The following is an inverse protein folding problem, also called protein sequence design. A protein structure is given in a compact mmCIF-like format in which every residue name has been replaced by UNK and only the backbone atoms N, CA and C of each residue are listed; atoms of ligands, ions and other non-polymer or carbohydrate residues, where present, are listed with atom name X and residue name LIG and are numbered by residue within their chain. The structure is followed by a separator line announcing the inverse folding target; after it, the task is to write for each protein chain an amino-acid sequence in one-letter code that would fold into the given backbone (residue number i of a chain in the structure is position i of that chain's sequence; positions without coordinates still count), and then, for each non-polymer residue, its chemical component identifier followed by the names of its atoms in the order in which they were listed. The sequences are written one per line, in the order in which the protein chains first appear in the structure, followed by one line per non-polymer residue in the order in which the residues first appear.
data_IF_823258786963
#
_entry.id   IF_823258786963
#
_cell.length_a   1.000
_cell.length_b   1.000
_cell.length_c   1.000
_cell.angle_alpha   90.00
_cell.angle_beta   90.00
_cell.angle_gamma   90.00
#
_symmetry.space_group_name_H-M   'P 1'
#
loop_
_entity.id
_entity.type
_entity.pdbx_description
1 polymer ?
#
# COMPACT_ATOMS: atom_id res chain seq x y z
N UNK A 1 -22.51 -17.24 27.90
CA UNK A 1 -21.93 -17.67 26.86
C UNK A 1 -22.15 -16.79 25.44
N UNK A 2 -21.62 -16.91 23.87
CA UNK A 2 -21.86 -16.39 22.63
C UNK A 2 -22.29 -16.83 21.76
N UNK A 3 -22.48 -16.87 20.90
CA UNK A 3 -22.65 -17.21 19.41
C UNK A 3 -20.74 -17.27 18.66
N UNK A 4 -20.52 -18.42 18.51
CA UNK A 4 -19.13 -17.79 17.80
C UNK A 4 -19.13 -16.94 16.84
N UNK A 5 -20.01 -16.82 15.65
CA UNK A 5 -20.29 -16.12 14.76
C UNK A 5 -20.22 -14.22 15.15
N UNK A 6 -21.25 -14.67 16.01
CA UNK A 6 -21.83 -13.11 17.38
C UNK A 6 -20.27 -12.65 18.08
N UNK A 7 -20.02 -12.98 18.58
CA UNK A 7 -18.60 -12.84 19.04
C UNK A 7 -17.47 -12.60 18.18
N UNK A 8 -17.42 -12.97 16.98
CA UNK A 8 -16.41 -12.64 16.16
C UNK A 8 -16.89 -10.86 15.64
N UNK A 9 -17.98 -10.69 15.14
CA UNK A 9 -18.55 -9.45 15.02
C UNK A 9 -18.35 -8.49 16.36
N UNK A 10 -18.46 -8.90 17.45
CA UNK A 10 -18.34 -8.05 18.48
C UNK A 10 -16.50 -7.52 18.53
N UNK A 11 -15.84 -8.80 18.39
CA UNK A 11 -14.78 -8.25 18.14
C UNK A 11 -14.15 -7.29 16.84
N UNK A 12 -14.71 -7.31 15.73
CA UNK A 12 -14.68 -6.47 14.93
C UNK A 12 -14.91 -5.11 15.32
N UNK A 13 -16.54 -5.15 16.30
CA UNK A 13 -16.54 -3.40 16.60
C UNK A 13 -15.82 -3.32 17.77
N UNK A 14 -14.58 -4.44 18.82
CA UNK A 14 -13.78 -3.78 19.65
C UNK A 14 -12.79 -3.21 18.80
N UNK A 15 -12.24 -4.09 17.66
CA UNK A 15 -10.88 -3.64 17.12
C UNK A 15 -11.23 -2.10 16.30
N UNK A 16 -12.50 -1.75 16.25
CA UNK A 16 -12.31 0.08 15.02
C UNK A 16 -13.34 -0.09 13.90
N UNK A 17 -13.74 -1.79 13.73
CA UNK A 17 -14.27 -1.61 12.43
C UNK A 17 -15.44 -0.78 11.96
N UNK A 18 -15.68 -0.02 11.32
CA UNK A 18 -16.87 1.27 11.17
C UNK A 18 -17.37 0.55 9.55
N UNK A 19 -16.98 -0.58 8.82
CA UNK A 19 -17.96 -1.06 7.92
C UNK A 19 -17.34 -2.42 7.49
N UNK A 20 -18.61 -2.92 7.01
CA UNK A 20 -18.34 -4.83 6.62
C UNK A 20 -18.93 -4.62 5.03
N UNK A 21 -17.90 -4.42 4.26
CA UNK A 21 -18.40 -4.88 2.62
C UNK A 21 -18.59 -6.03 2.33
N UNK A 22 -20.14 -6.07 1.68
CA UNK A 22 -20.34 -7.64 1.33
C UNK A 22 -21.26 -7.53 0.43
N UNK A 23 -21.15 -8.71 -0.15
CA UNK A 23 -21.98 -9.27 -1.51
C UNK A 23 -23.36 -10.31 -0.55
N UNK A 24 -24.19 -10.15 -0.37
CA UNK A 24 -25.01 -10.73 0.44
C UNK A 24 -25.66 -12.38 0.59
N UNK A 25 -24.14 -13.10 1.33
CA UNK A 25 -24.34 -14.22 0.75
C UNK A 25 -23.82 -14.87 1.96
N UNK A 26 -23.46 -14.52 2.77
CA UNK A 26 -22.29 -15.15 3.77
C UNK A 26 -23.19 -14.93 5.29
N UNK A 27 -22.99 -15.86 5.85
CA UNK A 27 -23.86 -15.87 7.47
C UNK A 27 -23.39 -15.14 8.40
N UNK A 28 -22.08 -14.44 8.22
CA UNK A 28 -21.33 -13.08 9.23
C UNK A 28 -22.47 -12.02 9.06
N UNK A 29 -23.14 -11.86 7.60
CA UNK A 29 -23.57 -10.54 7.57
C UNK A 29 -24.99 -10.96 8.97
N UNK A 30 -25.79 -11.82 9.03
CA UNK A 30 -26.63 -12.26 9.75
C UNK A 30 -26.19 -11.41 11.28
N UNK A 31 -25.32 -12.22 11.42
CA UNK A 31 -24.83 -11.87 13.10
C UNK A 31 -24.20 -10.32 13.00
N UNK A 32 -23.72 -9.78 12.16
CA UNK A 32 -23.57 -8.48 11.55
C UNK A 32 -25.01 -7.28 12.09
N UNK A 33 -26.09 -8.03 11.18
CA UNK A 33 -27.06 -7.09 11.72
C UNK A 33 -28.04 -7.48 13.10
N UNK A 34 -27.30 -8.66 13.56
CA UNK A 34 -28.04 -8.67 14.87
C UNK A 34 -27.35 -8.04 16.46
N UNK A 35 -25.82 -8.15 16.00
CA UNK A 35 -25.03 -7.20 16.79
C UNK A 35 -25.69 -5.20 16.34
N UNK A 36 -25.79 -5.06 15.19
CA UNK A 36 -26.23 -3.67 15.02
C UNK A 36 -24.78 -3.35 14.52
N UNK A 37 -23.72 -3.68 14.54
CA UNK A 37 -22.17 -2.72 14.12
C UNK A 37 -21.45 -3.92 13.61
N UNK A 38 -20.23 -3.81 12.89
CA UNK A 38 -20.08 -3.00 12.14
C UNK A 38 -21.12 -2.46 11.03
N UNK A 39 -21.42 -1.25 10.40
CA UNK A 39 -22.10 -0.88 9.30
C UNK A 39 -22.51 -2.06 8.09
N UNK A 40 -23.44 -2.82 7.74
CA UNK A 40 -22.97 -3.27 6.53
C UNK A 40 -23.22 -2.70 5.06
N UNK A 41 -22.08 -2.60 4.52
CA UNK A 41 -21.44 -1.79 3.06
C UNK A 41 -22.45 -3.22 2.05
N UNK A 42 -23.29 -2.74 0.98
CA UNK A 42 -24.11 -4.03 0.36
C UNK A 42 -23.51 -3.81 -1.02
N UNK A 43 -22.23 -4.75 -1.81
CA UNK A 43 -22.62 -4.26 -3.58
C UNK A 43 -23.05 -5.26 -3.86
N UNK A 44 -22.62 -5.06 -5.31
CA UNK A 44 -23.40 -6.11 -6.43
C UNK A 44 -22.37 -7.71 -7.02
N UNK A 45 -21.49 -7.27 -6.01
CA UNK A 45 -20.04 -8.70 -6.78
C UNK A 45 -19.22 -8.81 -5.53
N UNK A 46 -18.55 -10.09 -4.86
CA UNK A 46 -17.74 -10.16 -4.22
C UNK A 46 -16.23 -9.72 -4.42
N UNK A 47 -16.39 -9.48 -5.67
CA UNK A 47 -14.54 -8.07 -6.08
C UNK A 47 -15.29 -6.91 -5.66
N UNK A 48 -16.07 -6.33 -5.92
CA UNK A 48 -16.14 -4.70 -5.32
C UNK A 48 -16.45 -4.89 -3.82
N UNK A 49 -16.56 -6.16 -2.99
CA UNK A 49 -16.57 -5.89 -1.53
C UNK A 49 -15.32 -5.79 -1.29
N UNK A 50 -14.40 -6.73 -1.86
CA UNK A 50 -12.89 -6.51 -1.36
C UNK A 50 -12.49 -5.20 -1.65
N UNK A 51 -13.18 -4.27 -2.80
CA UNK A 51 -12.53 -3.38 -3.60
C UNK A 51 -12.44 -1.95 -2.89
N UNK A 52 -13.89 -1.81 -2.55
CA UNK A 52 -14.30 -1.35 -1.63
C UNK A 52 -13.29 -1.05 -0.08
N UNK A 53 -13.13 -2.28 0.30
CA UNK A 53 -12.27 -2.68 1.63
C UNK A 53 -10.83 -1.98 1.02
N UNK A 54 -9.98 -2.36 0.16
CA UNK A 54 -9.11 -2.04 0.15
C UNK A 54 -9.30 -0.46 -0.57
N UNK A 55 -9.79 0.65 -1.16
CA UNK A 55 -10.22 1.47 -0.98
C UNK A 55 -9.97 2.22 0.42
N UNK A 56 -10.82 2.33 1.06
CA UNK A 56 -10.92 1.93 2.62
C UNK A 56 -9.69 1.93 3.51
N UNK A 57 -8.47 1.35 3.04
CA UNK A 57 -7.44 0.72 3.47
C UNK A 57 -6.59 2.04 2.84
N UNK A 58 -6.42 2.20 1.69
CA UNK A 58 -5.52 2.86 0.85
C UNK A 58 -5.79 4.56 1.12
N UNK A 59 -6.64 4.87 0.95
CA UNK A 59 -7.08 6.57 1.52
C UNK A 59 -6.85 6.36 3.04
N UNK A 60 -7.01 5.91 3.72
CA UNK A 60 -6.50 6.01 5.33
C UNK A 60 -5.48 5.73 5.68
N UNK A 61 -4.29 5.50 4.50
CA UNK A 61 -2.81 5.19 4.87
C UNK A 61 -2.74 4.04 5.66
N UNK A 62 -3.43 3.02 5.72
CA UNK A 62 -3.36 1.72 6.62
C UNK A 62 -4.65 2.18 7.75
N UNK A 63 -4.62 3.03 8.46
CA UNK A 63 -5.05 3.49 9.77
C UNK A 63 -6.17 2.85 9.99
N UNK A 64 -7.53 3.15 8.91
CA UNK A 64 -8.89 2.38 9.22
C UNK A 64 -8.78 0.45 8.06
N UNK A 65 -8.61 -0.29 9.02
CA UNK A 65 -8.66 -1.62 8.35
C UNK A 65 -10.12 -1.53 7.89
N UNK A 66 -10.26 -1.94 6.73
CA UNK A 66 -11.46 -2.81 6.59
C UNK A 66 -12.29 -4.02 6.73
N UNK A 67 -13.41 -4.89 7.15
CA UNK A 67 -13.48 -5.77 6.66
C UNK A 67 -14.52 -6.08 6.09
N UNK A 68 -13.96 -7.15 4.77
CA UNK A 68 -15.63 -8.07 4.06
C UNK A 68 -15.84 -9.43 3.56
N UNK A 69 -17.34 -9.24 3.37
CA UNK A 69 -17.39 -10.56 3.86
C UNK A 69 -17.64 -11.82 2.25
N UNK A 70 -17.42 -12.30 1.79
CA UNK A 70 -17.20 -13.36 0.47
C UNK A 70 -17.91 -14.37 0.84
N UNK A 71 -18.48 -15.08 -0.01
CA UNK A 71 -19.10 -16.70 -0.40
C UNK A 71 -17.92 -17.02 -0.27
N UNK A 72 -17.79 -18.51 0.73
CA UNK A 72 -17.03 -19.65 0.77
C UNK A 72 -17.82 -21.20 0.93
N UNK A 73 -16.57 -21.97 1.73
CA UNK A 73 -17.22 -22.70 2.09
C UNK A 73 -17.13 -23.95 1.10
N UNK A 74 -18.60 -24.63 0.76
CA UNK A 74 -18.95 -26.25 0.26
C UNK A 74 -18.67 -25.42 -1.28
N UNK A 75 -19.67 -24.12 -1.75
CA UNK A 75 -19.57 -23.55 -2.63
C UNK A 75 -18.60 -21.91 -2.73
N UNK A 76 -17.39 -21.97 -3.51
CA UNK A 76 -16.35 -21.21 -3.13
C UNK A 76 -16.61 -20.08 -4.29
N UNK A 77 -17.64 -20.09 -5.20
CA UNK A 77 -17.61 -19.33 -6.15
C UNK A 77 -17.30 -17.83 -5.75
N UNK A 78 -18.01 -17.78 -5.17
CA UNK A 78 -17.71 -15.71 -4.32
C UNK A 78 -16.24 -15.40 -3.93
N UNK A 79 -15.42 -16.40 -2.76
CA UNK A 79 -14.26 -16.42 -3.28
C UNK A 79 -13.43 -16.65 -4.24
N UNK A 80 -13.82 -17.31 -5.64
CA UNK A 80 -12.77 -17.22 -6.36
C UNK A 80 -13.22 -15.89 -7.72
N UNK A 81 -14.42 -15.26 -7.46
CA UNK A 81 -14.57 -13.76 -7.71
C UNK A 81 -13.67 -13.07 -7.19
N UNK A 82 -13.89 -13.06 -5.40
CA UNK A 82 -13.20 -12.29 -5.05
C UNK A 82 -11.55 -12.36 -5.30
N UNK A 83 -10.89 -13.71 -6.02
CA UNK A 83 -9.64 -13.14 -5.89
C UNK A 83 -8.49 -12.13 -6.90
N UNK A 84 -9.59 -11.55 -8.06
CA UNK A 84 -8.76 -10.51 -8.69
C UNK A 84 -8.54 -9.57 -7.68
N UNK A 85 -9.20 -9.28 -6.62
CA UNK A 85 -9.19 -7.90 -5.53
C UNK A 85 -8.33 -8.38 -4.67
N UNK A 86 -8.32 -9.64 -4.48
CA UNK A 86 -7.39 -10.00 -3.12
C UNK A 86 -6.35 -9.79 -3.80
N UNK A 87 -5.81 -9.76 -4.94
CA UNK A 87 -4.50 -10.15 -5.87
C UNK A 87 -3.88 -8.93 -5.92
N UNK A 88 -5.14 -7.57 -6.20
CA UNK A 88 -4.97 -6.27 -6.22
C UNK A 88 -4.13 -6.13 -4.51
N UNK A 89 -4.71 -6.01 -3.64
CA UNK A 89 -4.69 -5.95 -2.31
C UNK A 89 -3.41 -5.83 -1.45
N UNK A 90 -2.71 -7.20 -2.38
CA UNK A 90 -1.98 -8.12 -1.71
C UNK A 90 -0.39 -7.59 -2.58
N UNK A 91 -0.17 -7.33 -3.51
CA UNK A 91 0.21 -6.32 -4.61
C UNK A 91 0.79 -5.11 -4.03
N UNK A 92 -0.26 -4.79 -3.66
CA UNK A 92 -0.48 -3.12 -3.60
C UNK A 92 0.04 -2.71 -1.66
N UNK A 93 0.17 -3.96 -1.07
CA UNK A 93 0.51 -4.18 0.45
C UNK A 93 -1.02 -3.25 1.23
N UNK A 94 -1.88 -3.59 0.75
CA UNK A 94 -3.10 -2.85 1.15
C UNK A 94 -3.74 -3.74 2.66
N UNK A 95 -3.81 -3.39 3.81
CA UNK A 95 -4.28 -4.15 5.14
C UNK A 95 -5.90 -4.18 4.73
N UNK A 96 -6.49 -5.28 4.61
CA UNK A 96 -7.94 -5.59 5.04
C UNK A 96 -8.56 -7.33 5.24
N UNK A 97 -9.40 -7.85 5.88
CA UNK A 97 -9.51 -8.62 6.58
C UNK A 97 -10.80 -8.79 5.12
N UNK A 98 -10.39 -9.80 4.90
CA UNK A 98 -11.19 -11.03 4.15
C UNK A 98 -12.25 -11.87 5.07
N UNK A 99 -13.18 -11.70 5.40
CA UNK A 99 -14.58 -13.08 5.66
C UNK A 99 -14.80 -14.24 5.01
N UNK A 100 -14.91 -15.39 4.97
CA UNK A 100 -15.62 -16.28 3.99
C UNK A 100 -15.98 -17.19 4.88
N UNK A 101 -16.71 -18.04 4.77
CA UNK A 101 -17.45 -19.51 5.45
C UNK A 101 -16.57 -20.14 5.09
N UNK A 102 -16.39 -21.18 6.04
CA UNK A 102 -15.50 -22.41 6.00
C UNK A 102 -16.05 -23.51 5.83
N UNK A 103 -14.88 -24.71 5.19
CA UNK A 103 -15.61 -25.63 4.75
C UNK A 103 -15.82 -26.47 6.56
N UNK A 104 -17.45 -27.16 6.32
CA UNK A 104 -17.41 -28.09 8.11
C UNK A 104 -16.36 -28.58 7.96
N UNK A 105 -16.24 -29.53 9.06
CA UNK A 105 -15.75 -30.37 9.34
C UNK A 105 -16.04 -31.84 8.98
N UNK A 106 -17.75 -32.17 8.70
CA UNK A 106 -17.75 -33.28 8.10
C UNK A 106 -17.86 -33.55 6.59
N UNK A 107 -17.62 -32.54 6.11
CA UNK A 107 -17.04 -32.54 4.79
C UNK A 107 -15.90 -32.39 3.61
N UNK A 108 -14.99 -32.34 4.77
CA UNK A 108 -13.40 -32.28 4.71
C UNK A 108 -12.96 -33.80 4.06
N UNK A 109 -11.79 -33.89 3.02
CA UNK A 109 -11.23 -34.89 2.40
C UNK A 109 -12.47 -35.12 1.54
N UNK A 110 -13.53 -34.62 0.55
CA UNK A 110 -13.92 -34.02 -0.82
C UNK A 110 -13.52 -33.50 -1.63
N UNK A 111 -13.20 -34.03 -3.11
CA UNK A 111 -12.68 -33.47 -4.12
C UNK A 111 -13.25 -31.86 -4.40
N UNK A 112 -12.99 -30.99 -3.88
CA UNK A 112 -13.23 -29.33 -4.06
C UNK A 112 -11.54 -28.80 -3.93
N UNK A 113 -12.23 -27.36 -4.62
CA UNK A 113 -11.64 -26.02 -4.54
C UNK A 113 -10.71 -25.72 -2.89
N UNK A 114 -9.56 -25.69 -2.87
CA UNK A 114 -9.24 -25.46 -1.70
C UNK A 114 -8.96 -23.69 -1.83
N UNK A 115 -9.80 -23.41 -0.72
CA UNK A 115 -9.55 -21.46 -0.75
C UNK A 115 -8.55 -21.34 0.11
N UNK A 116 -7.79 -22.25 1.09
CA UNK A 116 -6.30 -21.89 1.17
C UNK A 116 -5.64 -22.06 0.20
N UNK A 117 -5.21 -23.22 -0.40
CA UNK A 117 -4.49 -23.49 -1.29
C UNK A 117 -4.40 -22.40 -2.70
N UNK A 118 -5.63 -22.00 -3.35
CA UNK A 118 -5.98 -20.75 -3.61
C UNK A 118 -5.67 -19.68 -3.50
N UNK A 119 -5.64 -18.93 -2.25
CA UNK A 119 -5.68 -17.25 -1.41
C UNK A 119 -3.68 -17.78 -0.93
N UNK A 120 -3.27 -18.58 -1.30
CA UNK A 120 -2.30 -18.53 -0.71
C UNK A 120 -0.85 -17.82 -0.79
N UNK A 121 -0.90 -17.41 -2.18
CA UNK A 121 0.10 -16.40 -2.86
C UNK A 121 -1.03 -14.96 -2.94
N UNK A 122 -1.92 -14.84 -1.99
CA UNK A 122 -2.71 -13.14 -2.29
C UNK A 122 -3.30 -12.76 -0.71
N UNK A 123 -2.75 -13.50 -0.12
CA UNK A 123 -2.80 -13.25 1.26
C UNK A 123 -1.16 -13.89 2.31
N UNK A 124 -1.52 -12.85 2.97
CA UNK A 124 -0.33 -12.76 4.01
C UNK A 124 -0.31 -13.56 5.14
N UNK A 125 -1.77 -13.87 5.69
CA UNK A 125 -1.89 -15.09 6.55
C UNK A 125 -3.47 -15.75 5.90
N UNK A 126 -3.74 -16.81 6.07
CA UNK A 126 -5.20 -17.47 6.44
C UNK A 126 -5.15 -18.89 7.09
N UNK A 127 -6.58 -18.12 8.39
CA UNK A 127 -6.93 -18.64 9.28
C UNK A 127 -8.39 -19.82 8.77
N UNK A 128 -8.46 -20.70 9.51
CA UNK A 128 -9.43 -21.33 9.75
C UNK A 128 -9.97 -21.62 11.05
N UNK A 129 -11.08 -21.40 11.64
CA UNK A 129 -11.59 -21.45 12.95
C UNK A 129 -12.19 -22.60 13.28
N UNK A 130 -11.97 -23.92 13.79
CA UNK A 130 -12.38 -25.29 13.80
C UNK A 130 -13.06 -25.08 14.95
N UNK A 131 -13.48 -24.45 16.50
CA UNK A 131 -13.30 -24.25 17.29
C UNK A 131 -14.08 -22.65 17.58
N UNK A 132 -15.28 -22.98 18.84
CA UNK A 132 -15.64 -21.36 18.74
C UNK A 132 -14.98 -20.74 20.06
N UNK A 133 -14.40 -21.21 20.70
CA UNK A 133 -13.39 -20.80 21.77
C UNK A 133 -11.99 -20.39 20.93
N UNK A 134 -11.99 -20.34 20.33
CA UNK A 134 -10.54 -20.10 19.37
C UNK A 134 -10.76 -18.88 18.34
N UNK A 135 -12.29 -18.39 18.69
CA UNK A 135 -12.37 -17.19 17.90
C UNK A 135 -11.50 -15.95 18.25
N UNK A 136 -11.47 -15.38 19.77
CA UNK A 136 -10.36 -14.56 20.13
C UNK A 136 -9.41 -14.58 19.48
N UNK A 137 -8.65 -15.99 20.07
CA UNK A 137 -7.17 -16.45 19.40
C UNK A 137 -7.01 -16.07 17.67
N UNK A 138 -7.41 -16.79 16.87
CA UNK A 138 -7.55 -16.42 15.11
C UNK A 138 -7.85 -14.81 14.77
N UNK A 139 -8.63 -14.10 15.70
CA UNK A 139 -8.95 -12.49 15.56
C UNK A 139 -8.40 -12.06 16.12
N UNK A 140 -6.69 -12.31 17.17
CA UNK A 140 -6.33 -11.25 17.34
C UNK A 140 -4.91 -11.89 16.73
N UNK A 141 -4.57 -12.95 16.32
CA UNK A 141 -3.59 -13.09 15.26
C UNK A 141 -3.63 -12.12 13.57
N UNK A 142 -4.91 -12.56 13.63
CA UNK A 142 -5.55 -11.97 12.28
C UNK A 142 -5.07 -10.27 11.93
N UNK A 143 -5.82 -10.06 13.09
CA UNK A 143 -5.26 -8.22 13.35
C UNK A 143 -3.57 -8.09 13.78
N UNK A 144 -3.06 -9.27 14.14
CA UNK A 144 -1.65 -8.64 14.02
C UNK A 144 -1.03 -8.83 12.97
N UNK A 145 -1.56 -9.63 12.17
CA UNK A 145 -1.25 -10.01 10.58
C UNK A 145 -1.02 -8.86 9.67
N UNK A 146 -1.91 -8.20 9.86
CA UNK A 146 -2.86 -6.74 9.27
C UNK A 146 -2.05 -6.06 9.50
N UNK A 147 -1.67 -5.82 10.88
CA UNK A 147 -1.11 -4.36 11.61
C UNK A 147 0.71 -4.35 12.01
N UNK A 148 1.19 -4.95 11.45
CA UNK A 148 2.60 -5.47 12.07
C UNK A 148 3.32 -5.81 10.50
N UNK A 149 4.81 -5.16 9.99
CA UNK A 149 5.67 -5.15 8.53
C UNK A 149 5.16 -4.94 7.77
N UNK A 150 5.06 -5.47 6.47
CA UNK A 150 4.37 -5.43 4.99
C UNK A 150 2.53 -5.67 5.63
N UNK A 151 1.62 -4.81 5.59
CA UNK A 151 0.63 -4.40 5.34
C UNK A 151 0.04 -5.23 4.37
N UNK A 152 -0.97 -6.13 4.20
CA UNK A 152 -1.39 -6.85 3.18
C UNK A 152 -2.82 -7.91 4.17
N UNK A 153 -3.57 -8.21 2.62
CA UNK A 153 -4.53 -8.91 3.06
C UNK A 153 -4.47 -10.10 4.12
N UNK A 154 -5.96 -10.11 4.90
CA UNK A 154 -5.93 -11.56 5.64
C UNK A 154 -7.27 -12.36 4.92
N UNK A 155 -6.96 -13.52 4.92
CA UNK A 155 -8.77 -14.35 4.62
C UNK A 155 -8.88 -15.04 6.16
N UNK A 156 -9.81 -14.91 6.47
CA UNK A 156 -10.28 -16.05 7.90
C UNK A 156 -11.94 -17.25 7.56
N UNK A 157 -11.66 -18.18 7.65
CA UNK A 157 -12.54 -18.70 7.04
C UNK A 157 -13.20 -19.23 8.42
N UNK A 158 -14.40 -18.59 8.33
CA UNK A 158 -15.56 -19.03 9.69
C UNK A 158 -16.57 -20.19 9.33
N UNK A 159 -16.63 -21.38 9.67
CA UNK A 159 -17.41 -22.16 9.20
C UNK A 159 -18.42 -22.12 10.23
N UNK A 160 -19.86 -22.65 9.68
CA UNK A 160 -21.06 -22.30 10.35
C UNK A 160 -21.29 -23.64 11.12
N UNK A 161 -21.90 -23.46 12.14
CA UNK A 161 -22.48 -23.91 13.11
C UNK A 161 -21.34 -24.26 14.20
N UNK A 162 -20.31 -23.35 14.67
CA UNK A 162 -19.29 -23.65 15.41
C UNK A 162 -19.81 -23.54 16.69
N UNK A 163 -20.71 -23.57 17.11
CA UNK A 163 -21.69 -23.35 18.68
C UNK A 163 -20.62 -22.36 19.26
N UNK A 164 -20.99 -22.54 20.81
CA UNK A 164 -20.75 -21.39 21.44
C UNK A 164 -19.34 -21.13 22.34
N UNK A 165 -19.28 -19.93 22.44
CA UNK A 165 -18.24 -19.83 23.87
C UNK A 165 -18.25 -18.81 24.77
N UNK A 166 -17.97 -19.14 25.89
CA UNK A 166 -17.72 -17.96 27.11
C UNK A 166 -16.36 -17.11 27.11
N UNK A 167 -17.17 -15.97 27.13
CA UNK A 167 -16.31 -14.71 26.69
C UNK A 167 -15.13 -14.30 28.08
N UNK A 168 -15.80 -14.82 29.75
CA UNK A 168 -14.98 -14.52 30.16
C UNK A 168 -13.91 -15.59 30.02
N UNK A 169 -13.97 -16.71 29.52
CA UNK A 169 -13.27 -17.91 29.61
C UNK A 169 -12.09 -17.58 28.70
N UNK A 170 -12.82 -17.04 27.57
CA UNK A 170 -11.88 -16.69 25.87
C UNK A 170 -12.20 -15.28 25.89
N UNK A 171 -11.47 -14.26 26.60
CA UNK A 171 -11.53 -12.78 26.40
C UNK A 171 -10.42 -12.74 25.09
N UNK A 172 -11.19 -11.76 24.68
CA UNK A 172 -10.46 -10.58 23.45
C UNK A 172 -10.02 -9.37 24.26
N UNK A 173 -8.74 -8.76 23.60
CA UNK A 173 -8.31 -7.55 23.82
C UNK A 173 -7.74 -7.53 22.33
N UNK A 174 -7.77 -6.17 22.26
CA UNK A 174 -7.47 -5.49 20.54
C UNK A 174 -5.91 -5.20 20.54
N UNK A 175 -5.62 -5.36 19.60
CA UNK A 175 -3.86 -5.97 19.34
C UNK A 175 -2.99 -4.37 18.70
N UNK A 176 -2.42 -3.92 18.83
CA UNK A 176 -1.62 -2.61 18.46
C UNK A 176 -0.34 -3.59 17.30
N UNK A 177 -0.68 -2.34 16.22
CA UNK A 177 0.54 -3.06 15.11
C UNK A 177 2.17 -2.86 15.75
N UNK A 178 2.98 -3.63 15.14
CA UNK A 178 4.61 -3.14 15.74
C UNK A 178 5.50 -3.08 14.89
N UNK A 179 6.43 -1.96 14.88
CA UNK A 179 7.47 -1.38 13.64
C UNK A 179 8.54 -1.48 14.14
N UNK A 180 9.37 -1.52 13.19
CA UNK A 180 11.31 -1.43 13.56
C UNK A 180 11.55 -0.59 13.12
N UNK A 181 12.77 -0.27 13.92
CA UNK A 181 13.80 0.84 13.13
C UNK A 181 14.91 -0.08 12.51
N UNK A 182 15.54 0.77 11.71
CA UNK A 182 17.04 -0.02 10.95
C UNK A 182 17.97 0.21 11.94
N UNK A 183 18.74 -1.00 11.66
CA UNK A 183 20.07 -1.30 12.22
C UNK A 183 20.68 0.70 12.48
N UNK A 184 21.45 0.97 13.44
CA UNK A 184 21.73 2.72 13.50
C UNK A 184 23.58 2.45 12.68
N UNK A 185 23.89 0.98 12.44
CA UNK A 185 25.11 1.03 11.62
C UNK A 185 24.69 1.60 10.35
N UNK A 186 23.76 0.66 9.45
CA UNK A 186 23.30 0.85 8.33
C UNK A 186 22.62 2.11 7.91
N UNK A 187 22.24 2.75 9.01
CA UNK A 187 21.71 4.29 8.76
C UNK A 187 22.88 5.21 8.70
N UNK A 188 23.88 4.60 9.06
CA UNK A 188 24.85 5.51 9.46
C UNK A 188 25.96 5.28 7.99
N UNK A 189 26.16 3.70 7.57
CA UNK A 189 27.03 3.76 5.96
C UNK A 189 26.09 4.16 4.95
N UNK A 190 24.97 4.51 5.22
CA UNK A 190 23.77 4.80 4.16
C UNK A 190 23.85 6.30 4.31
N UNK A 191 23.95 7.28 4.95
CA UNK A 191 24.55 8.46 4.91
C UNK A 191 25.50 8.77 4.86
N UNK A 192 26.24 8.20 4.94
CA UNK A 192 27.98 8.57 4.66
C UNK A 192 27.85 8.16 3.67
N UNK A 193 27.11 6.97 2.14
CA UNK A 193 27.50 6.58 0.99
C UNK A 193 26.41 7.95 0.40
N UNK A 194 25.13 8.30 0.92
CA UNK A 194 24.81 9.40 0.22
C UNK A 194 25.45 10.59 0.14
N UNK A 195 26.59 11.05 1.25
CA UNK A 195 27.16 12.59 1.05
C UNK A 195 28.27 12.27 0.24
N UNK A 196 28.84 11.47 0.07
CA UNK A 196 29.83 11.01 -1.32
C UNK A 196 29.20 10.52 -2.44
N UNK A 197 27.67 10.96 -2.84
CA UNK A 197 27.25 10.95 -3.91
C UNK A 197 27.51 12.61 -4.44
N UNK A 198 27.65 12.76 -5.90
CA UNK A 198 27.70 13.84 -7.27
C UNK A 198 26.08 13.75 -6.93
N UNK A 199 25.13 13.01 -7.45
CA UNK A 199 23.49 13.10 -8.47
C UNK A 199 22.77 12.04 -7.43
N UNK A 200 22.85 12.13 -6.23
CA UNK A 200 22.18 11.38 -5.12
C UNK A 200 20.53 11.72 -5.67
N UNK A 201 19.86 10.30 -5.76
CA UNK A 201 18.17 10.48 -6.16
C UNK A 201 16.97 9.84 -5.43
N UNK A 202 16.49 10.76 -4.21
CA UNK A 202 15.39 10.04 -3.62
C UNK A 202 14.17 8.85 -4.36
N UNK A 203 13.87 7.71 -4.52
CA UNK A 203 12.66 7.16 -5.20
C UNK A 203 11.86 6.97 -3.97
N UNK A 204 10.34 6.96 -3.93
CA UNK A 204 9.59 7.15 -3.43
C UNK A 204 8.87 6.38 -3.31
N UNK A 205 8.60 4.95 -2.23
CA UNK A 205 7.24 4.43 -3.03
C UNK A 205 6.05 4.51 -2.27
N UNK A 206 5.22 3.31 -2.13
CA UNK A 206 3.84 3.51 -1.34
C UNK A 206 4.32 3.01 0.12
N UNK A 207 4.88 2.46 0.44
CA UNK A 207 5.28 2.13 2.23
C UNK A 207 5.50 3.66 2.86
N UNK A 208 5.53 4.82 2.49
CA UNK A 208 5.73 5.91 2.75
C UNK A 208 4.71 5.81 3.24
N UNK A 209 3.34 6.20 2.38
CA UNK A 209 1.71 6.42 3.13
C UNK A 209 1.43 5.65 4.05
N UNK A 210 1.82 3.89 3.81
CA UNK A 210 1.42 2.76 4.82
C UNK A 210 2.13 3.21 6.24
N UNK A 211 3.54 3.87 6.46
CA UNK A 211 4.37 4.44 7.71
C UNK A 211 3.07 5.52 7.87
N UNK A 212 2.63 6.22 7.72
CA UNK A 212 1.92 7.68 7.75
C UNK A 212 3.22 8.70 7.86
N UNK A 213 4.27 8.70 7.23
CA UNK A 213 5.54 8.84 6.67
C UNK A 213 5.76 10.00 5.88
N UNK A 214 4.61 11.11 5.18
CA UNK A 214 4.69 12.34 4.52
C UNK A 214 5.60 13.33 5.00
N UNK A 215 5.72 13.69 6.03
CA UNK A 215 6.17 14.94 7.17
C UNK A 215 6.86 14.50 7.19
N UNK A 216 7.74 13.21 7.52
CA UNK A 216 9.22 12.96 7.32
C UNK A 216 10.06 12.68 6.22
N UNK A 217 9.24 12.12 5.06
CA UNK A 217 9.76 12.15 3.95
C UNK A 217 9.98 13.48 3.63
N UNK A 218 9.17 14.93 3.61
CA UNK A 218 9.57 15.71 3.59
C UNK A 218 10.58 16.39 3.98
N UNK A 219 11.02 16.26 5.27
CA UNK A 219 11.50 17.18 6.06
C UNK A 219 13.14 16.14 6.00
N UNK A 220 13.08 15.16 6.02
CA UNK A 220 14.41 14.43 5.60
C UNK A 220 15.05 15.13 3.67
N UNK A 221 13.80 15.28 3.06
CA UNK A 221 13.94 15.69 1.86
C UNK A 221 14.72 16.92 1.45
N UNK A 222 14.27 17.80 1.94
CA UNK A 222 14.64 19.50 2.39
C UNK A 222 16.01 19.76 3.26
N UNK A 223 16.20 18.70 3.64
CA UNK A 223 17.46 18.88 4.72
C UNK A 223 18.82 17.88 4.19
N UNK A 224 18.15 16.99 3.18
CA UNK A 224 19.55 16.31 2.32
C UNK A 224 19.78 16.83 1.08
N UNK A 225 18.54 17.29 0.18
CA UNK A 225 18.64 18.55 -0.42
C UNK A 225 18.70 17.34 -1.88
N UNK A 226 17.45 16.22 -2.14
CA UNK A 226 17.67 15.68 -2.58
C UNK A 226 16.31 15.39 -3.76
N UNK A 227 16.85 15.62 -5.08
CA UNK A 227 15.71 15.36 -5.89
C UNK A 227 14.84 13.62 -5.82
N UNK A 228 13.49 14.32 -5.35
CA UNK A 228 12.43 13.06 -5.09
C UNK A 228 11.47 12.31 -6.15
N UNK A 229 11.41 11.69 -6.53
CA UNK A 229 10.75 10.76 -7.56
C UNK A 229 10.07 9.86 -6.71
N UNK A 230 8.85 9.58 -7.48
CA UNK A 230 7.69 8.86 -6.72
C UNK A 230 7.35 8.03 -8.02
N UNK A 231 6.81 6.41 -7.12
CA UNK A 231 6.54 5.66 -7.99
C UNK A 231 5.09 6.23 -7.82
N UNK A 232 4.01 5.46 -8.97
CA UNK A 232 2.98 6.14 -9.23
C UNK A 232 1.85 5.58 -8.02
N UNK A 233 2.03 4.56 -6.70
CA UNK A 233 1.08 4.29 -5.60
C UNK A 233 1.45 4.91 -4.79
N UNK A 234 3.22 6.04 -5.17
CA UNK A 234 3.66 7.33 -4.25
C UNK A 234 2.99 8.32 -4.77
N UNK A 235 2.48 9.08 -5.84
CA UNK A 235 2.10 10.09 -5.99
C UNK A 235 1.59 10.56 -4.94
N UNK A 236 1.70 12.53 -4.72
CA UNK A 236 0.82 13.17 -3.30
C UNK A 236 1.55 12.87 -2.40
N UNK A 237 3.06 11.49 -2.16
CA UNK A 237 3.67 11.45 -1.33
C UNK A 237 4.82 12.54 -0.67
N UNK A 238 5.35 13.13 -1.83
CA UNK A 238 5.71 14.42 -1.84
C UNK A 238 5.26 16.08 -2.83
N UNK A 239 4.59 17.13 -2.01
CA UNK A 239 4.06 17.69 -2.60
C UNK A 239 4.74 18.29 -3.90
N UNK A 240 3.61 18.30 -5.24
CA UNK A 240 4.53 17.66 -6.49
C UNK A 240 4.88 19.42 -7.10
N UNK A 241 3.93 20.13 -6.44
CA UNK A 241 4.48 21.60 -6.51
C UNK A 241 5.84 22.64 -5.70
N UNK A 242 6.75 21.68 -5.02
CA UNK A 242 8.09 21.71 -4.52
C UNK A 242 9.28 21.78 -5.25
N UNK A 243 10.15 22.34 -4.90
CA UNK A 243 11.59 22.74 -6.11
C UNK A 243 12.38 21.49 -6.20
N UNK A 244 12.04 20.55 -5.34
CA UNK A 244 12.85 19.21 -5.39
C UNK A 244 11.74 18.34 -6.39
N UNK A 245 10.53 18.25 -6.02
CA UNK A 245 9.79 17.49 -6.58
C UNK A 245 10.37 17.36 -8.42
N UNK A 246 10.44 16.02 -9.10
CA UNK A 246 10.61 15.32 -10.16
C UNK A 246 9.42 14.68 -10.54
N UNK A 247 8.28 14.90 -10.00
CA UNK A 247 7.03 13.94 -10.42
C UNK A 247 6.85 12.37 -10.42
N UNK A 248 6.40 11.71 -11.22
CA UNK A 248 6.44 10.72 -11.00
C UNK A 248 6.91 10.01 -12.55
N UNK A 249 6.65 10.74 -13.60
CA UNK A 249 6.92 10.36 -14.99
C UNK A 249 7.67 11.30 -15.91
N UNK A 250 8.05 11.13 -17.14
CA UNK A 250 8.47 11.89 -18.16
C UNK A 250 10.09 12.34 -18.39
N UNK A 251 10.52 13.62 -18.75
CA UNK A 251 11.44 13.83 -18.82
C UNK A 251 12.31 13.99 -17.50
N UNK A 252 11.69 14.48 -16.25
CA UNK A 252 12.39 14.29 -15.36
C UNK A 252 13.13 13.16 -14.65
N UNK A 253 11.53 12.28 -14.47
CA UNK A 253 12.52 11.01 -14.10
C UNK A 253 13.06 9.94 -14.79
N UNK A 254 12.93 10.25 -16.02
CA UNK A 254 14.04 9.86 -17.42
C UNK A 254 15.19 10.10 -17.49
N UNK A 255 15.57 11.81 -16.89
CA UNK A 255 16.57 12.30 -16.64
C UNK A 255 17.68 11.96 -15.53
N UNK A 256 16.82 11.99 -14.15
CA UNK A 256 17.29 12.02 -13.01
C UNK A 256 18.00 10.71 -13.08
N UNK A 257 17.03 9.63 -13.15
CA UNK A 257 17.28 8.09 -13.08
C UNK A 257 18.52 8.31 -13.76
N UNK A 258 18.92 8.46 -15.17
CA UNK A 258 19.82 7.50 -15.88
C UNK A 258 21.44 8.76 -15.39
N UNK A 259 21.37 9.60 -15.10
CA UNK A 259 21.94 10.84 -14.56
C UNK A 259 22.50 10.41 -12.52
N UNK A 260 21.55 9.69 -12.45
CA UNK A 260 22.05 9.28 -10.98
C UNK A 260 22.96 8.27 -10.60
N UNK A 261 23.79 8.75 -9.40
CA UNK A 261 25.18 7.81 -9.07
C UNK A 261 24.92 6.91 -8.19
N UNK A 262 23.26 7.67 -7.17
CA UNK A 262 23.34 6.83 -6.04
C UNK A 262 21.53 6.72 -6.10
N UNK A 263 20.99 5.81 -5.86
CA UNK A 263 19.58 5.63 -5.48
C UNK A 263 19.15 5.16 -4.34
N UNK A 264 18.53 6.34 -3.42
CA UNK A 264 17.90 5.73 -2.20
C UNK A 264 16.50 5.70 -2.25
N UNK A 265 16.04 4.48 -2.43
CA UNK A 265 14.46 4.21 -2.20
C UNK A 265 14.40 3.80 -0.55
N UNK A 266 12.69 4.84 -0.35
CA UNK A 266 11.87 4.45 0.69
C UNK A 266 10.87 4.11 0.92
N UNK A 267 10.40 2.63 0.97
CA UNK A 267 9.09 2.07 0.87
C UNK A 267 9.35 1.23 -0.48
N UNK A 268 9.33 1.11 -1.68
CA UNK A 268 9.77 0.55 -2.64
C UNK A 268 9.87 -0.63 -2.50
N UNK A 269 9.34 -2.08 -3.42
CA UNK A 269 9.67 -3.12 -3.28
C UNK A 269 10.27 -3.79 -4.64
N UNK A 270 10.24 -2.93 -5.71
CA UNK A 270 11.13 -2.77 -6.40
C UNK A 270 10.25 -4.68 -6.86
N UNK A 271 9.34 -4.55 -7.21
CA UNK A 271 8.73 -5.60 -7.78
C UNK A 271 8.18 -5.31 -9.44
N UNK A 272 9.37 -6.37 -10.68
CA UNK A 272 8.85 -5.78 -11.55
C UNK A 272 7.15 -5.26 -12.41
N UNK A 273 7.18 -4.38 -12.86
CA UNK A 273 5.88 -4.42 -13.39
C UNK A 273 6.35 -3.53 -14.52
N UNK A 274 5.29 -3.25 -15.72
CA UNK A 274 5.18 -2.56 -16.81
C UNK A 274 5.09 -1.25 -16.53
N UNK A 275 4.65 -0.54 -15.39
CA UNK A 275 4.36 0.26 -14.70
C UNK A 275 5.71 1.04 -13.58
N UNK A 276 6.76 0.46 -13.16
CA UNK A 276 7.47 0.94 -12.47
C UNK A 276 8.93 1.28 -13.38
N UNK A 277 9.47 2.40 -13.33
CA UNK A 277 10.98 2.68 -14.05
C UNK A 277 11.78 1.21 -13.33
N UNK A 278 12.60 1.22 -14.65
CA UNK A 278 14.12 0.86 -14.74
C UNK A 278 14.51 1.91 -13.69
N UNK A 279 15.93 0.93 -13.08
CA UNK A 279 17.05 2.13 -12.60
C UNK A 279 18.12 1.59 -13.52
N UNK A 280 18.08 2.60 -15.03
CA UNK A 280 19.24 2.36 -15.86
C UNK A 280 20.42 2.42 -15.53
N UNK A 281 21.53 1.12 -15.65
CA UNK A 281 22.68 0.24 -15.57
C UNK A 281 22.86 0.34 -14.22
N UNK A 282 21.57 -0.22 -13.70
CA UNK A 282 21.88 -0.04 -12.37
C UNK A 282 23.09 -1.19 -11.60
N UNK A 283 23.86 -1.41 -12.42
CA UNK A 283 25.30 -2.44 -11.86
C UNK A 283 26.40 -1.26 -11.95
N UNK A 284 26.22 -0.06 -12.29
CA UNK A 284 27.14 0.79 -11.72
C UNK A 284 26.39 2.10 -10.90
N UNK A 285 25.72 1.80 -10.27
CA UNK A 285 25.07 2.89 -9.69
C UNK A 285 25.09 2.33 -8.44
N UNK A 286 24.89 3.15 -6.83
CA UNK A 286 25.08 2.98 -5.71
C UNK A 286 22.93 2.42 -5.37
N UNK A 287 22.89 1.87 -5.06
CA UNK A 287 21.55 1.27 -4.47
C UNK A 287 21.49 1.18 -3.03
N UNK A 288 20.60 2.39 -2.19
CA UNK A 288 20.18 2.01 -0.77
C UNK A 288 18.98 1.69 -0.91
N UNK A 289 18.01 0.83 -0.18
CA UNK A 289 17.12 0.66 -0.24
C UNK A 289 16.46 0.28 1.42
N UNK A 290 15.43 1.18 1.91
CA UNK A 290 14.70 1.30 2.98
C UNK A 290 13.37 0.32 3.09
N UNK A 291 13.23 -0.44 3.62
CA UNK A 291 11.36 -1.11 2.67
C UNK A 291 11.22 -2.39 4.94
N UNK A 292 10.07 -2.26 5.23
CA UNK A 292 9.71 -3.19 6.54
C UNK A 292 10.22 -4.94 6.42
N UNK A 293 9.96 -4.92 4.54
CA UNK A 293 9.87 -6.45 3.99
C UNK A 293 11.55 -6.79 3.77
N UNK A 294 11.75 -7.98 4.43
CA UNK A 294 12.72 -9.17 4.27
C UNK A 294 13.02 -9.38 2.56
N UNK A 295 11.28 -9.59 2.15
CA UNK A 295 11.14 -10.66 0.75
C UNK A 295 11.77 -8.92 -0.83
N UNK A 296 11.73 -7.50 0.13
CA UNK A 296 11.94 -6.79 -1.25
C UNK A 296 13.31 -6.52 -1.47
N UNK A 297 14.57 -7.33 -0.63
CA UNK A 297 16.06 -6.92 -0.68
C UNK A 297 16.56 -8.02 -1.81
N UNK A 298 17.55 -7.30 -2.37
CA UNK A 298 17.51 -7.68 -3.64
C UNK A 298 16.87 -8.83 -4.80
N UNK A 299 15.47 -8.27 -4.85
CA UNK A 299 14.51 -8.76 -5.01
C UNK A 299 14.60 -8.29 -7.05
N UNK A 300 14.61 -7.00 -6.74
CA UNK A 300 14.76 -6.59 -8.21
C UNK A 300 16.26 -5.94 -8.81
N UNK A 301 16.93 -5.53 -8.08
CA UNK A 301 18.38 -5.47 -7.91
C UNK A 301 19.72 -5.50 -6.92
N UNK A 302 20.22 -5.59 -7.30
CA UNK A 302 21.58 -5.91 -5.94
C UNK A 302 21.97 -4.63 -5.14
N UNK A 303 21.47 -4.73 -4.08
CA UNK A 303 21.30 -3.49 -3.25
C UNK A 303 23.26 -3.31 -2.36
N UNK A 304 23.30 -2.05 -2.16
CA UNK A 304 24.62 -2.01 -1.57
C UNK A 304 24.69 -1.77 0.00
N UNK A 305 23.29 -1.00 0.22
CA UNK A 305 23.03 -1.24 1.65
C UNK A 305 21.25 -1.20 2.07
N UNK A 306 21.23 -1.90 2.80
CA UNK A 306 19.58 -2.63 3.30
C UNK A 306 19.59 -1.90 4.53
N UNK A 307 18.65 -1.05 4.90
CA UNK A 307 17.64 -0.83 6.36
C UNK A 307 16.43 -1.08 5.89
N UNK A 308 16.31 -2.11 7.34
CA UNK A 308 15.06 -3.27 7.60
C UNK A 308 14.79 -2.53 8.60
N UNK A 309 13.29 -1.46 8.23
CA UNK A 309 12.85 -0.92 9.12
C UNK A 309 11.78 -0.21 8.31
N UNK A 310 10.68 0.53 9.31
CA UNK A 310 8.97 1.12 9.00
C UNK A 310 9.61 2.66 8.57
N UNK A 311 9.21 3.10 7.45
CA UNK A 311 9.79 4.14 6.65
C UNK A 311 9.62 5.15 7.15
N UNK A 312 8.53 5.63 8.61
CA UNK A 312 8.70 6.99 8.72
C UNK A 312 9.84 7.27 9.94
N UNK A 313 10.02 5.92 10.99
CA UNK A 313 11.24 5.67 11.76
C UNK A 313 12.25 5.55 11.37
N UNK A 314 12.66 5.41 9.80
CA UNK A 314 13.97 5.27 9.44
C UNK A 314 14.39 6.70 8.81
N UNK A 315 12.91 7.18 7.87
CA UNK A 315 13.32 8.57 7.76
C UNK A 315 13.67 9.35 9.14
N UNK A 316 13.52 9.31 10.12
CA UNK A 316 13.63 9.89 11.42
C UNK A 316 15.15 9.93 11.54
N UNK A 317 15.92 8.28 11.25
CA UNK A 317 16.89 7.83 11.93
C UNK A 317 17.94 8.70 10.38
N UNK A 318 17.27 8.68 9.75
CA UNK A 318 18.65 9.33 8.33
C UNK A 318 18.25 10.47 8.23
N UNK A 319 16.98 11.47 9.36
CA UNK A 319 17.20 12.93 9.30
C UNK A 319 18.21 13.05 10.40
N UNK A 320 18.12 12.60 11.60
CA UNK A 320 19.36 12.45 12.74
C UNK A 320 20.40 12.45 12.15
N UNK A 321 20.70 11.41 11.12
CA UNK A 321 22.20 11.32 10.74
C UNK A 321 22.91 12.08 9.93
N UNK A 322 21.78 12.77 9.20
CA UNK A 322 22.49 13.94 8.27
C UNK A 322 22.93 15.07 8.62
N UNK A 323 21.79 15.43 10.33
CA UNK A 323 21.82 16.67 10.94
C UNK A 323 23.60 16.33 11.79
N UNK A 324 23.72 15.04 12.22
CA UNK A 324 25.19 14.97 12.73
C UNK A 324 26.17 15.16 11.88
N UNK A 325 25.95 14.66 10.66
CA UNK A 325 27.20 14.94 9.63
C UNK A 325 27.20 16.01 9.10
N UNK A 326 26.26 16.73 9.28
CA UNK A 326 26.25 18.44 8.89
C UNK A 326 25.57 18.40 7.01
N UNK A 327 24.76 18.95 7.33
CA UNK A 327 23.44 19.61 6.81
C UNK A 327 24.33 19.95 5.34
N UNK A 328 23.82 19.66 4.34
CA UNK A 328 24.01 20.77 2.28
C UNK A 328 23.61 21.56 2.88
N UNK A 329 23.88 22.47 1.93
CA UNK A 329 23.45 24.02 1.73
C UNK A 329 22.65 23.62 0.57
N UNK A 330 21.52 24.58 0.23
CA UNK A 330 20.69 24.70 -0.94
C UNK A 330 21.14 24.65 -1.87
N UNK A 331 20.81 23.63 -3.07
CA UNK A 331 21.27 23.28 -4.11
C UNK A 331 20.62 23.91 -5.36
N UNK A 332 21.24 25.35 -5.67
CA UNK A 332 20.30 26.34 -6.68
C UNK A 332 20.71 25.60 -7.95
N UNK A 333 21.80 25.05 -8.39
CA UNK A 333 21.68 24.13 -9.47
C UNK A 333 21.01 22.92 -9.83
N UNK A 334 20.94 21.59 -8.49
CA UNK A 334 19.97 20.84 -8.75
C UNK A 334 18.17 21.40 -9.12
N UNK A 335 17.96 22.71 -8.05
CA UNK A 335 16.89 23.10 -8.75
C UNK A 335 16.10 23.57 -9.75
N UNK A 336 17.51 24.36 -10.68
CA UNK A 336 17.21 24.57 -12.20
C UNK A 336 17.20 23.54 -12.94
N UNK A 337 18.46 22.69 -12.89
CA UNK A 337 17.97 21.58 -13.49
C UNK A 337 16.38 20.49 -13.49
N UNK A 338 16.10 20.62 -12.52
CA UNK A 338 14.73 20.39 -12.12
C UNK A 338 13.65 20.81 -13.48
N UNK A 339 13.85 22.42 -12.79
CA UNK A 339 12.86 23.52 -13.22
C UNK A 339 13.06 22.95 -15.01
N UNK A 340 14.43 22.73 -15.70
CA UNK A 340 14.58 22.61 -17.14
C UNK A 340 13.81 21.65 -17.51
N UNK A 341 14.08 20.61 -17.24
CA UNK A 341 13.80 19.45 -17.61
C UNK A 341 11.65 19.20 -17.15
N UNK A 342 11.41 19.88 -16.66
CA UNK A 342 10.34 19.85 -16.32
C UNK A 342 9.43 20.97 -17.10
N UNK A 343 10.15 21.80 -17.73
CA UNK A 343 9.82 22.78 -18.97
C UNK A 343 10.23 21.73 -20.81
N UNK A 344 11.17 21.33 -20.32
CA UNK A 344 11.04 20.07 -21.52
C UNK A 344 10.02 19.24 -21.62
N UNK A 345 9.26 18.74 -20.62
CA UNK A 345 8.13 17.85 -20.75
C UNK A 345 7.37 18.99 -21.06
N UNK A 346 6.50 20.29 -20.27
CA UNK A 346 6.10 20.46 -20.50
C UNK A 346 5.81 21.48 -22.10
N UNK A 347 7.17 21.58 -23.32
CA UNK A 347 7.44 21.74 -24.68
C UNK A 347 6.12 20.68 -25.46
N UNK A 348 6.78 19.75 -24.79
CA UNK A 348 5.90 18.43 -25.47
C UNK A 348 4.53 18.02 -25.25
N UNK A 349 4.61 18.28 -24.03
CA UNK A 349 2.68 17.81 -23.71
C UNK A 349 1.71 19.23 -23.84
N UNK A 350 2.20 20.59 -23.50
CA UNK A 350 1.56 21.31 -23.66
C UNK A 350 0.45 21.72 -24.43
N UNK A 351 1.63 21.31 -25.96
CA UNK A 351 0.19 21.50 -27.42
C UNK A 351 -0.69 20.54 -26.75
N UNK A 352 -0.81 19.07 -26.58
CA UNK A 352 -1.65 18.11 -26.10
C UNK A 352 -2.32 18.48 -25.59
N UNK A 353 -2.16 19.48 -24.37
CA UNK A 353 -3.05 19.84 -23.41
C UNK A 353 -3.91 20.70 -23.58
N UNK A 354 -3.40 21.59 -25.15
CA UNK A 354 -4.24 22.74 -25.01
C UNK A 354 -4.85 22.57 -26.11
N UNK A 355 -5.08 21.17 -26.79
CA UNK A 355 -5.80 20.84 -28.27
C UNK A 355 -6.73 20.85 -28.23
N UNK A 356 -7.83 21.43 -29.21
CA UNK A 356 -9.04 20.78 -29.76
C UNK A 356 -9.50 20.56 -30.45
N UNK A 357 -9.15 19.23 -31.11
CA UNK A 357 -9.01 18.25 -31.98
C UNK A 357 -10.22 17.53 -31.58
N UNK A 358 -11.06 16.98 -32.85
CA UNK A 358 -11.96 15.74 -32.68
C UNK A 358 -11.17 15.10 -33.96
N UNK A 359 -11.56 13.47 -32.59
CA UNK A 359 -12.13 13.37 -31.31
C UNK A 359 -10.76 13.96 -31.03
N UNK A 360 -11.59 14.11 -29.08
CA UNK A 360 -10.76 15.00 -28.05
C UNK A 360 -9.38 14.40 -27.67
N UNK A 361 -8.67 14.89 -27.55
CA UNK A 361 -7.24 14.56 -27.21
C UNK A 361 -7.35 14.19 -25.56
N UNK A 362 -6.94 13.07 -25.06
CA UNK A 362 -6.81 12.63 -23.81
C UNK A 362 -5.85 13.21 -22.85
N UNK A 363 -5.01 14.01 -23.41
CA UNK A 363 -4.09 15.21 -22.86
C UNK A 363 -5.17 16.62 -22.71
N UNK A 364 -6.13 16.78 -23.03
CA UNK A 364 -6.62 18.18 -22.83
C UNK A 364 -7.86 17.76 -21.62
N UNK A 365 -8.21 16.31 -21.53
CA UNK A 365 -9.49 16.22 -20.52
C UNK A 365 -8.67 16.44 -19.05
N UNK A 366 -7.07 16.36 -19.17
CA UNK A 366 -6.25 15.87 -17.52
C UNK A 366 -6.23 17.75 -17.47
N UNK A 367 -5.53 18.45 -18.90
CA UNK A 367 -5.67 19.76 -18.11
C UNK A 367 -6.57 20.36 -17.38
N UNK A 368 -7.94 19.86 -18.14
CA UNK A 368 -9.04 20.62 -17.79
C UNK A 368 -10.05 20.27 -16.31
N UNK A 369 -9.54 19.22 -16.00
CA UNK A 369 -9.40 18.24 -14.52
C UNK A 369 -8.63 18.94 -13.57
N UNK A 370 -7.17 18.93 -14.16
CA UNK A 370 -6.73 20.05 -12.79
C UNK A 370 -7.01 21.57 -12.99
N UNK A 371 -8.20 22.29 -14.20
CA UNK A 371 -8.16 23.70 -13.87
C UNK A 371 -9.76 23.48 -13.20
N UNK A 372 -10.32 22.57 -12.84
CA UNK A 372 -11.79 21.93 -12.26
C UNK A 372 -11.69 21.62 -11.22
N UNK A 373 -11.08 20.59 -10.63
CA UNK A 373 -10.69 20.45 -9.62
C UNK A 373 -9.92 21.02 -8.48
N UNK A 374 -10.41 21.01 -7.14
CA UNK A 374 -9.54 21.46 -5.73
C UNK A 374 -8.15 20.59 -5.98
N UNK A 375 -6.89 20.70 -6.70
CA UNK A 375 -5.70 19.87 -6.13
C UNK A 375 -5.57 18.97 -5.02
N UNK A 376 -5.66 19.96 -3.84
CA UNK A 376 -5.63 19.45 -2.62
C UNK A 376 -6.57 19.21 -1.80
N UNK A 377 -8.10 18.90 -2.29
CA UNK A 377 -9.17 18.06 -1.74
C UNK A 377 -9.91 17.69 -2.71
N UNK A 378 -9.11 16.76 -3.83
CA UNK A 378 -9.92 16.01 -4.75
C UNK A 378 -9.58 14.77 -4.65
N UNK A 379 -10.01 13.89 -4.43
CA UNK A 379 -9.26 12.30 -5.02
C UNK A 379 -9.14 12.13 -6.63
N UNK A 380 -8.13 11.65 -7.21
CA UNK A 380 -8.12 11.30 -8.85
C UNK A 380 -8.17 9.62 -8.79
N UNK A 381 -9.12 9.00 -9.23
CA UNK A 381 -8.89 7.55 -9.25
C UNK A 381 -9.39 7.16 -11.04
N UNK A 382 -7.96 6.59 -11.49
CA UNK A 382 -7.61 6.01 -12.71
C UNK A 382 -7.41 4.48 -12.70
N UNK A 383 -8.38 4.02 -14.18
CA UNK A 383 -7.71 2.40 -14.33
C UNK A 383 -6.55 2.35 -15.34
N UNK A 384 -6.29 0.55 -15.25
CA UNK A 384 -5.43 0.39 -15.99
C UNK A 384 -5.94 1.20 -17.72
N UNK A 385 -4.68 1.08 -18.27
CA UNK A 385 -4.53 1.58 -19.21
C UNK A 385 -3.51 2.83 -19.84
N UNK A 386 -3.70 2.97 -20.96
CA UNK A 386 -3.28 4.23 -21.62
C UNK A 386 -3.13 5.41 -20.86
N UNK A 387 -4.37 5.46 -20.80
CA UNK A 387 -5.51 6.88 -18.99
C UNK A 387 -4.74 7.15 -18.26
N UNK A 388 -3.95 5.67 -17.83
CA UNK A 388 -3.13 6.15 -16.44
C UNK A 388 -1.67 6.34 -16.99
N UNK A 389 -1.35 6.20 -18.02
CA UNK A 389 0.38 6.49 -18.03
C UNK A 389 0.10 7.86 -18.90
N UNK A 390 -0.86 8.36 -19.49
CA UNK A 390 -1.31 9.88 -19.87
C UNK A 390 -1.29 10.06 -18.20
N UNK A 391 -2.17 10.57 -17.76
CA UNK A 391 -2.56 11.28 -16.65
C UNK A 391 -1.21 11.12 -15.89
N UNK A 392 -0.43 10.08 -15.84
CA UNK A 392 0.88 10.18 -14.37
C UNK A 392 1.98 10.51 -15.16
N UNK A 393 2.23 11.35 -16.36
CA UNK A 393 2.71 11.66 -17.00
C UNK A 393 2.67 13.50 -16.74
N UNK A 394 1.09 13.50 -16.53
CA UNK A 394 0.62 15.10 -17.17
C UNK A 394 -0.11 15.76 -15.66
N UNK A 395 -0.64 14.97 -15.23
CA UNK A 395 -1.47 15.04 -14.18
C UNK A 395 -0.85 15.79 -12.49
N UNK A 396 -0.35 16.98 -12.32
CA UNK A 396 0.52 17.24 -10.83
C UNK A 396 -0.42 17.65 -9.94
#
# INVERSE_FOLDING_TARGET
MVKAVNGLVKILKQEGIKHVCTFPTSHINNAVGEEGAPRLFMVRDERYAVSVADAIGRLSNGKQIAACTVMGGVNAAGTEMAYGAMAEAYEDSVPLLCLTDGIPPNVLGRERYSIQEGFKSVTKWIGYINQAERVPEYMRRAFTELRTGRPSPVLLEVPRELGDYSVEDYPYTPVKGWRSMGDPADVEKAVKALKHAEKPLLWVGHGVFSADAVDELKRFAELAQLPVLTTLKAKSAFPEDHELSIGVRGEPAERFLKNADLVLTVGVGYTPCGFMHAIPDALHKKIIQVTNDPHDLNRGYAIDHAILGDAKLVLGQLTSEVIKQGTPKRNEALINEIEDAKRVKMEKYGPLMESSDKPINPYRVYAELMNTLDLQKSLVTHESGNTRDQLSTVYE
#
